data_IF_764334773003
#
_entry.id   IF_764334773003
#
_cell.length_a   1.000
_cell.length_b   1.000
_cell.length_c   1.000
_cell.angle_alpha   90.00
_cell.angle_beta   90.00
_cell.angle_gamma   90.00
#
_symmetry.space_group_name_H-M   'P 1'
#
loop_
_entity.id
_entity.type
_entity.pdbx_description
1 polymer ?
#
# COMPACT_ATOMS: atom_id res chain seq x y z
N UNK A 1 2.60 1.82 16.90
CA UNK A 1 3.08 1.23 15.32
C UNK A 1 1.94 1.88 14.63
N UNK A 2 2.32 2.16 13.18
CA UNK A 2 1.26 2.62 12.33
C UNK A 2 1.84 1.63 10.81
N UNK A 3 0.50 2.22 10.44
CA UNK A 3 -0.05 1.06 8.76
C UNK A 3 -0.50 1.85 7.76
N UNK A 4 0.02 1.07 6.82
CA UNK A 4 -0.75 1.52 5.31
C UNK A 4 -1.15 0.33 5.08
N UNK A 5 -2.40 0.23 3.99
CA UNK A 5 -3.24 -1.10 3.35
C UNK A 5 -2.94 -1.03 2.15
N UNK A 6 -1.84 -1.87 1.31
CA UNK A 6 -2.10 -2.09 0.16
C UNK A 6 -3.15 -2.24 -1.09
N UNK A 7 -2.86 -1.86 -2.01
CA UNK A 7 -4.03 -1.90 -3.02
C UNK A 7 -4.91 -2.88 -3.12
N UNK A 8 -4.15 -4.58 -3.16
CA UNK A 8 -4.96 -5.34 -3.00
C UNK A 8 -5.73 -5.76 -1.90
N UNK A 9 -5.62 -5.43 -0.71
CA UNK A 9 -6.25 -5.18 0.62
C UNK A 9 -7.71 -4.17 0.52
N UNK A 10 -7.79 -3.68 -0.41
CA UNK A 10 -9.07 -3.24 -0.90
C UNK A 10 -9.77 -3.52 -2.13
N UNK A 11 -9.14 -3.67 -3.50
CA UNK A 11 -9.42 -4.84 -3.79
C UNK A 11 -10.38 -6.06 -3.63
N UNK A 12 -9.85 -6.83 -2.77
CA UNK A 12 -10.32 -7.86 -2.16
C UNK A 12 -11.42 -7.44 -1.21
N UNK A 13 -11.32 -6.56 -0.39
CA UNK A 13 -12.85 -5.71 0.28
C UNK A 13 -14.21 -5.75 -0.81
N UNK A 14 -13.82 -4.88 -2.14
CA UNK A 14 -14.97 -4.76 -3.04
C UNK A 14 -15.15 -6.05 -3.89
N UNK A 15 -14.50 -7.45 -3.87
CA UNK A 15 -14.89 -8.43 -4.67
C UNK A 15 -15.62 -8.96 -4.08
N UNK A 16 -15.35 -9.37 -2.04
CA UNK A 16 -15.31 -10.92 -1.32
C UNK A 16 -15.53 -10.43 -0.04
N UNK A 17 -16.83 -10.32 0.61
CA UNK A 17 -17.60 -9.81 1.83
C UNK A 17 -16.57 -10.64 2.69
N UNK A 18 -16.46 -11.33 2.93
CA UNK A 18 -15.35 -12.30 4.17
C UNK A 18 -14.13 -11.40 4.03
N UNK A 19 -13.26 -10.55 3.11
CA UNK A 19 -12.33 -9.72 3.14
C UNK A 19 -12.66 -8.60 3.82
N UNK A 20 -13.86 -8.21 3.24
CA UNK A 20 -14.54 -6.89 3.49
C UNK A 20 -15.02 -6.48 4.89
N UNK A 21 -15.68 -7.60 5.52
CA UNK A 21 -15.46 -7.86 7.00
C UNK A 21 -14.21 -8.05 7.93
N UNK A 22 -13.35 -8.51 7.29
CA UNK A 22 -11.96 -8.69 7.66
C UNK A 22 -11.28 -7.67 8.11
N UNK A 23 -11.38 -6.56 7.14
CA UNK A 23 -10.83 -5.27 6.74
C UNK A 23 -11.60 -3.90 7.79
N UNK A 24 -12.87 -4.22 7.91
CA UNK A 24 -13.68 -3.38 8.56
C UNK A 24 -13.53 -3.44 9.95
N UNK A 25 -13.54 -5.28 10.63
CA UNK A 25 -12.51 -5.44 12.28
C UNK A 25 -11.65 -4.76 12.39
N UNK A 26 -10.64 -4.85 11.04
CA UNK A 26 -8.78 -4.17 11.51
C UNK A 26 -9.61 -2.83 11.67
N UNK A 27 -10.08 -2.15 10.65
CA UNK A 27 -10.32 -0.41 11.02
C UNK A 27 -11.12 -0.17 11.98
N UNK A 28 -12.09 -1.05 12.76
CA UNK A 28 -12.32 -0.60 13.63
C UNK A 28 -11.26 -0.43 14.86
N UNK A 29 -10.88 -1.01 14.86
CA UNK A 29 -9.53 -0.88 16.45
C UNK A 29 -8.42 -0.21 15.92
N UNK A 30 -7.99 0.00 14.23
CA UNK A 30 -6.57 0.20 13.97
C UNK A 30 -6.76 1.11 12.92
N UNK A 31 -7.65 2.47 13.03
CA UNK A 31 -7.95 3.55 12.17
C UNK A 31 -7.04 4.24 12.71
N UNK A 32 -7.17 4.49 13.98
CA UNK A 32 -6.35 5.53 14.49
C UNK A 32 -4.82 5.76 13.82
N UNK A 33 -4.61 4.56 13.95
CA UNK A 33 -3.09 4.31 13.36
C UNK A 33 -2.87 4.22 12.16
N UNK A 34 -4.13 3.66 11.22
CA UNK A 34 -3.61 3.84 9.29
C UNK A 34 -3.73 4.54 8.80
N UNK A 35 -3.26 4.74 8.26
CA UNK A 35 -2.93 5.69 6.97
C UNK A 35 -3.07 5.31 5.47
N UNK A 36 -3.33 5.99 4.77
CA UNK A 36 -3.58 6.26 3.08
C UNK A 36 -2.57 6.34 2.07
N UNK A 37 -1.54 5.89 1.64
CA UNK A 37 -0.36 6.15 0.53
C UNK A 37 -1.00 6.87 -0.51
N UNK A 38 -0.94 7.82 -0.67
CA UNK A 38 -1.30 8.61 -2.39
C UNK A 38 -1.06 7.43 -3.53
N UNK A 39 -0.06 6.89 -3.43
CA UNK A 39 0.26 5.85 -4.27
C UNK A 39 -1.10 4.73 -4.32
N UNK A 40 -1.63 3.89 -3.43
CA UNK A 40 -2.33 3.47 -3.20
C UNK A 40 -3.83 4.40 -3.79
N UNK A 41 -4.38 5.31 -3.50
CA UNK A 41 -5.12 6.32 -4.03
C UNK A 41 -4.91 6.71 -5.97
N UNK A 42 -3.93 6.35 -5.91
CA UNK A 42 -3.79 6.52 -7.53
C UNK A 42 -4.15 5.46 -8.24
N UNK A 43 -3.42 4.16 -7.50
CA UNK A 43 -4.09 2.98 -8.12
C UNK A 43 -5.48 2.36 -8.31
N UNK A 44 -6.07 2.73 -6.85
CA UNK A 44 -7.43 2.59 -6.79
C UNK A 44 -8.43 3.48 -7.60
N UNK A 45 -8.16 4.48 -7.46
CA UNK A 45 -8.97 5.68 -8.37
C UNK A 45 -8.39 5.22 -9.98
N UNK A 46 -7.77 4.99 -10.72
CA UNK A 46 -7.02 4.12 -11.81
C UNK A 46 -8.38 3.26 -11.92
N UNK A 47 -8.39 2.56 -11.31
CA UNK A 47 -9.08 1.22 -11.57
C UNK A 47 -10.83 1.35 -11.01
N UNK A 48 -11.36 2.45 -11.34
CA UNK A 48 -12.64 2.58 -11.03
C UNK A 48 -12.92 3.41 -12.29
N UNK A 49 -13.38 2.75 -12.74
CA UNK A 49 -13.73 2.62 -14.36
C UNK A 49 -15.23 3.34 -14.79
N UNK A 50 -16.14 3.59 -13.71
CA UNK A 50 -17.61 4.24 -13.81
C UNK A 50 -17.80 5.19 -12.85
N UNK A 51 -18.24 6.00 -13.22
CA UNK A 51 -18.66 7.19 -12.11
C UNK A 51 -18.98 6.78 -10.79
N UNK A 52 -20.30 5.85 -10.54
CA UNK A 52 -20.48 5.51 -9.42
C UNK A 52 -19.32 4.90 -8.38
N UNK A 53 -18.19 3.53 -9.33
CA UNK A 53 -16.85 3.15 -8.81
C UNK A 53 -16.54 4.51 -8.26
N UNK A 54 -15.88 5.18 -8.88
CA UNK A 54 -15.08 6.50 -8.90
C UNK A 54 -16.06 7.44 -6.77
N UNK A 55 -17.23 7.73 -7.30
CA UNK A 55 -17.52 7.65 -6.21
C UNK A 55 -17.89 6.86 -5.01
N UNK A 56 -17.97 5.37 -5.30
CA UNK A 56 -17.61 4.71 -3.67
C UNK A 56 -16.64 4.72 -3.36
N UNK A 57 -15.46 4.48 -4.28
CA UNK A 57 -14.25 4.85 -3.80
C UNK A 57 -13.67 6.30 -2.81
N UNK A 58 -14.26 7.00 -3.61
CA UNK A 58 -13.92 8.43 -2.52
C UNK A 58 -14.49 8.66 -1.37
N UNK A 59 -15.55 8.38 -1.32
CA UNK A 59 -16.40 8.45 -0.43
C UNK A 59 -16.74 7.27 0.66
N UNK A 60 -15.78 5.98 0.44
CA UNK A 60 -16.16 5.20 1.25
C UNK A 60 -14.65 4.45 1.82
N UNK A 61 -13.60 4.98 0.81
CA UNK A 61 -12.32 5.26 0.63
C UNK A 61 -11.50 6.22 1.42
N UNK A 62 -11.43 6.71 0.64
CA UNK A 62 -10.55 8.39 0.77
C UNK A 62 -10.94 8.97 1.57
N UNK A 63 -11.94 9.79 1.33
CA UNK A 63 -12.72 10.51 2.35
C UNK A 63 -12.32 10.67 4.21
N UNK A 64 -12.26 9.31 4.62
CA UNK A 64 -11.98 8.83 6.11
C UNK A 64 -10.43 9.03 6.22
N UNK A 65 -9.98 8.60 5.95
CA UNK A 65 -8.15 8.75 5.99
C UNK A 65 -8.11 10.68 5.50
N UNK A 66 -8.92 11.17 4.32
CA UNK A 66 -8.43 12.73 4.01
C UNK A 66 -8.97 13.47 5.36
N UNK A 67 -9.98 13.51 5.58
CA UNK A 67 -10.91 14.20 6.87
C UNK A 67 -9.36 14.01 8.33
N UNK A 68 -9.17 12.97 8.12
CA UNK A 68 -8.33 12.61 9.26
C UNK A 68 -6.72 12.94 9.46
N UNK A 69 -6.41 14.18 8.26
CA UNK A 69 -4.52 14.08 7.96
C UNK A 69 -3.88 12.89 7.93
N UNK A 70 -4.84 11.90 7.20
CA UNK A 70 -3.51 10.78 7.50
C UNK A 70 -3.68 9.96 5.96
N UNK A 71 -3.05 10.73 5.13
CA UNK A 71 -2.88 10.44 3.88
C UNK A 71 -1.61 11.08 3.76
N UNK A 72 -0.35 9.85 3.11
CA UNK A 72 0.80 10.73 3.08
C UNK A 72 1.28 9.96 1.47
N UNK A 73 2.07 11.08 0.87
CA UNK A 73 2.91 11.02 -0.15
C UNK A 73 4.32 10.57 -0.49
N UNK A 74 4.85 9.97 -1.34
CA UNK A 74 6.22 9.89 -1.49
C UNK A 74 6.91 11.05 -1.57
N UNK A 75 7.88 11.37 -0.50
CA UNK A 75 9.17 12.03 -0.78
C UNK A 75 9.87 12.56 -2.29
N UNK A 76 9.87 13.29 -3.10
CA UNK A 76 11.41 13.95 -3.94
C UNK A 76 12.36 12.61 -3.81
N UNK A 77 12.75 12.34 -2.81
CA UNK A 77 13.53 11.36 -2.16
C UNK A 77 13.50 9.86 -2.32
N UNK A 78 12.13 9.39 -1.99
CA UNK A 78 11.52 8.28 -2.49
C UNK A 78 11.58 8.11 -3.46
N UNK A 79 10.99 9.20 -4.41
CA UNK A 79 10.88 8.85 -6.06
C UNK A 79 11.99 8.35 -6.72
N UNK A 80 13.46 9.39 -6.39
CA UNK A 80 14.93 8.63 -6.76
C UNK A 80 14.96 7.65 -6.65
N UNK A 81 14.89 7.26 -5.09
CA UNK A 81 15.57 6.12 -4.80
C UNK A 81 14.65 4.56 -5.20
N UNK A 82 13.49 4.90 -5.00
CA UNK A 82 12.56 3.35 -6.01
C UNK A 82 13.17 3.55 -7.36
N UNK A 83 13.15 4.47 -8.20
CA UNK A 83 14.31 4.02 -9.15
C UNK A 83 15.18 3.40 -9.02
N UNK A 84 16.58 3.64 -8.00
CA UNK A 84 17.40 2.81 -7.98
C UNK A 84 17.33 1.47 -7.65
N UNK A 85 15.88 1.36 -7.19
CA UNK A 85 15.81 0.20 -6.29
C UNK A 85 15.49 -1.20 -7.43
N UNK A 86 14.40 -0.37 -8.53
CA UNK A 86 13.99 -0.87 -9.73
C UNK A 86 15.00 -1.58 -10.29
N UNK A 87 15.69 -0.19 -11.01
CA UNK A 87 17.08 -0.67 -11.62
C UNK A 87 18.04 -1.52 -10.77
N UNK A 88 17.97 -1.92 -9.73
CA UNK A 88 18.55 -2.78 -8.78
C UNK A 88 18.00 -4.34 -9.26
N UNK A 89 17.02 -4.47 -9.29
CA UNK A 89 15.83 -5.45 -9.68
C UNK A 89 16.14 -6.03 -10.78
N UNK A 90 15.77 -4.84 -11.76
CA UNK A 90 16.36 -5.36 -12.90
C UNK A 90 17.68 -5.59 -13.82
N UNK A 91 18.40 -5.15 -13.02
CA UNK A 91 19.95 -5.58 -13.16
C UNK A 91 20.05 -6.81 -12.90
N UNK A 92 19.23 -7.23 -11.67
CA UNK A 92 19.58 -9.10 -11.08
C UNK A 92 19.12 -10.40 -11.81
N UNK A 93 17.30 -9.77 -12.04
CA UNK A 93 16.59 -10.79 -12.65
C UNK A 93 15.95 -10.55 -14.19
N UNK A 94 16.56 -9.10 -15.10
CA UNK A 94 16.13 -8.81 -16.33
C UNK A 94 15.28 -7.54 -16.58
N UNK A 95 15.62 -7.23 -17.40
CA UNK A 95 14.55 -5.83 -17.67
C UNK A 95 13.14 -6.17 -18.11
N UNK A 96 13.01 -7.29 -18.35
CA UNK A 96 11.81 -8.04 -18.99
C UNK A 96 10.85 -8.25 -17.87
N UNK A 97 11.39 -8.40 -16.58
CA UNK A 97 10.16 -8.34 -15.36
C UNK A 97 9.34 -6.79 -14.82
N UNK A 98 10.10 -5.92 -15.53
CA UNK A 98 9.37 -4.57 -15.54
C UNK A 98 8.33 -4.31 -16.72
N UNK A 99 8.45 -5.04 -17.65
CA UNK A 99 7.39 -5.13 -18.59
C UNK A 99 6.28 -6.47 -18.26
N UNK A 100 6.34 -7.51 -17.63
CA UNK A 100 6.24 -8.42 -17.11
C UNK A 100 5.00 -7.97 -15.81
N UNK A 101 5.29 -7.41 -14.60
CA UNK A 101 5.18 -6.61 -13.73
C UNK A 101 5.43 -5.44 -13.80
N UNK A 102 4.42 -4.62 -14.63
CA UNK A 102 4.28 -2.91 -14.77
C UNK A 102 3.59 -2.44 -12.81
N UNK A 103 3.49 -3.14 -11.69
CA UNK A 103 2.85 -2.54 -10.70
C UNK A 103 4.30 -2.60 -10.18
N UNK A 104 5.52 -3.11 -10.12
CA UNK A 104 6.36 -3.08 -9.34
C UNK A 104 7.20 -2.10 -9.00
N UNK A 105 7.45 -1.00 -10.08
CA UNK A 105 7.88 0.37 -9.68
C UNK A 105 6.89 1.38 -8.49
N UNK A 106 5.90 1.20 -8.93
CA UNK A 106 4.39 1.50 -7.55
C UNK A 106 5.01 0.84 -6.49
N UNK A 107 5.00 -0.14 -6.42
CA UNK A 107 5.78 -1.64 -5.27
C UNK A 107 6.81 -0.67 -4.19
N UNK A 108 7.52 -0.66 -4.96
CA UNK A 108 9.32 -0.01 -4.76
C UNK A 108 8.97 1.84 -3.80
N UNK A 109 8.18 2.35 -4.65
CA UNK A 109 7.62 3.28 -4.09
C UNK A 109 6.80 3.68 -3.33
N UNK A 110 5.52 2.45 -3.22
CA UNK A 110 4.94 2.57 -1.89
C UNK A 110 6.18 1.97 -0.27
N UNK A 111 7.03 0.96 -0.71
CA UNK A 111 7.99 0.28 0.17
C UNK A 111 8.73 1.59 0.76
N UNK A 112 9.67 2.56 -0.50
CA UNK A 112 10.59 3.45 0.53
C UNK A 112 9.71 4.46 1.27
N UNK A 113 8.48 5.16 0.61
CA UNK A 113 7.29 5.97 1.66
C UNK A 113 6.78 5.65 2.55
N UNK A 114 6.78 4.13 2.78
CA UNK A 114 6.73 3.46 3.84
C UNK A 114 7.25 3.64 5.06
N UNK A 115 8.46 3.09 4.09
CA UNK A 115 10.00 3.12 5.37
C UNK A 115 10.19 4.75 5.44
N UNK A 116 10.06 6.04 4.76
CA UNK A 116 9.90 7.61 5.58
C UNK A 116 9.03 7.16 6.35
N UNK A 117 7.82 7.09 6.36
CA UNK A 117 6.94 7.26 7.73
C UNK A 117 7.22 6.78 8.44
N UNK A 118 7.65 5.83 8.96
CA UNK A 118 8.11 4.33 10.08
C UNK A 118 6.56 3.67 9.68
N UNK A 119 6.23 3.69 8.69
CA UNK A 119 4.85 2.71 8.81
C UNK A 119 4.67 1.57 8.12
N UNK A 120 4.32 0.11 8.76
CA UNK A 120 4.01 -1.24 8.38
C UNK A 120 3.51 -1.42 7.64
N UNK A 121 3.57 -1.69 5.94
CA UNK A 121 2.34 -1.81 4.95
C UNK A 121 1.92 -3.22 4.95
N UNK A 122 0.98 -3.23 5.05
CA UNK A 122 -0.10 -4.75 5.28
C UNK A 122 -0.64 -5.13 3.87
N UNK A 123 -0.06 -6.40 3.30
CA UNK A 123 -0.03 -6.50 1.71
C UNK A 123 -0.12 -7.90 1.88
N UNK A 124 -0.33 -8.27 1.05
CA UNK A 124 -0.79 -9.98 0.18
C UNK A 124 -0.23 -10.69 -0.65
N UNK A 125 1.00 -9.04 -1.42
CA UNK A 125 1.45 -9.29 -2.60
C UNK A 125 3.15 -9.77 -1.98
N UNK A 126 3.80 -11.13 -2.75
CA UNK A 126 4.59 -11.68 -2.49
C UNK A 126 5.88 -10.72 -3.08
N UNK A 127 5.27 -9.83 -3.74
CA UNK A 127 7.16 -9.06 -4.43
C UNK A 127 7.74 -8.39 -3.57
N UNK A 128 6.82 -8.05 -2.56
CA UNK A 128 7.63 -7.12 -1.28
C UNK A 128 8.68 -8.08 -0.93
N UNK A 129 8.54 -9.41 -0.92
CA UNK A 129 9.95 -10.18 -0.36
C UNK A 129 11.31 -9.74 -1.31
N UNK A 130 10.87 -9.45 -2.41
CA UNK A 130 11.71 -9.08 -3.39
C UNK A 130 12.22 -7.60 -3.20
N UNK A 131 12.13 -6.72 -2.99
CA UNK A 131 11.78 -5.43 -2.78
C UNK A 131 12.87 -5.06 -1.33
N UNK A 132 12.14 -6.06 0.06
CA UNK A 132 12.34 -5.89 1.04
C UNK A 132 13.64 -5.61 1.32
N UNK A 133 14.52 -6.55 0.76
CA UNK A 133 15.93 -5.99 1.39
C UNK A 133 16.67 -4.97 0.66
N UNK A 134 16.07 -4.36 -0.46
CA UNK A 134 17.43 -3.39 -1.34
C UNK A 134 16.40 -1.95 -0.51
N UNK A 135 15.20 -2.11 0.35
CA UNK A 135 14.67 -1.11 0.57
C UNK A 135 15.10 -1.34 2.63
N UNK A 136 16.16 -0.92 3.02
CA UNK A 136 16.53 -1.54 4.27
C UNK A 136 15.92 -0.75 5.53
N UNK A 137 15.28 -1.09 6.53
CA UNK A 137 14.20 -0.53 7.66
C UNK A 137 12.64 -0.42 6.64
N UNK A 138 12.79 -1.13 5.95
CA UNK A 138 11.33 -1.05 5.48
C UNK A 138 10.27 -2.31 6.24
N UNK A 139 9.15 -2.03 6.26
CA UNK A 139 8.76 -3.51 6.76
C UNK A 139 7.31 -3.74 6.61
N UNK A 140 6.41 -4.70 6.11
CA UNK A 140 5.65 -5.39 5.90
C UNK A 140 4.97 -6.16 6.52
N UNK A 141 3.41 -6.97 6.71
CA UNK A 141 3.70 -8.03 7.35
C UNK A 141 2.08 -8.46 6.48
N UNK A 142 1.69 -9.67 6.41
CA UNK A 142 0.35 -10.49 5.70
C UNK A 142 -0.79 -9.93 6.76
N UNK A 143 -1.88 -9.75 6.29
CA UNK A 143 -3.40 -9.36 6.67
C UNK A 143 -3.31 -10.47 7.65
N UNK A 144 -3.81 -10.67 9.03
CA UNK A 144 -3.65 -9.52 9.60
C UNK A 144 -2.86 -9.60 10.77
N UNK A 145 -2.19 -8.52 11.14
CA UNK A 145 -0.98 -8.91 12.13
C UNK A 145 -1.74 -8.41 13.55
N UNK A 146 -0.90 -9.13 13.88
CA UNK A 146 -1.89 -9.20 15.67
C UNK A 146 -1.81 -8.03 16.43
N UNK A 147 -2.55 -7.21 16.62
CA UNK A 147 -2.69 -5.65 17.26
C UNK A 147 -2.06 -5.72 18.63
N UNK A 148 -0.79 -5.69 18.68
CA UNK A 148 -0.70 -5.06 20.09
C UNK A 148 -1.75 -4.66 20.95
N UNK A 149 -2.14 -5.51 22.15
CA UNK A 149 -2.88 -5.46 23.44
C UNK A 149 -3.24 -4.26 23.73
N UNK A 150 -3.50 -3.11 24.27
CA UNK A 150 -3.60 -2.24 25.42
C UNK A 150 -2.36 -2.67 26.04
N UNK A 151 -1.90 -1.55 26.27
CA UNK A 151 -0.37 -1.66 27.16
C UNK A 151 -1.16 -1.49 28.66
#
# INVERSE_FOLDING_TARGET
>A
MKYALDTNIFIDAFRDRAAEAALLAFLERALPVTFMSAVVMQELAAGARTTQAARDVQQGVFEPFERRGRVFAPSTAAFAESGRVIATVAAREGWQLLTENPSLLNDALIAVSCREQDITLITRDGDFKRLSPLVRGFHYAAPWPPMAGPA
#
